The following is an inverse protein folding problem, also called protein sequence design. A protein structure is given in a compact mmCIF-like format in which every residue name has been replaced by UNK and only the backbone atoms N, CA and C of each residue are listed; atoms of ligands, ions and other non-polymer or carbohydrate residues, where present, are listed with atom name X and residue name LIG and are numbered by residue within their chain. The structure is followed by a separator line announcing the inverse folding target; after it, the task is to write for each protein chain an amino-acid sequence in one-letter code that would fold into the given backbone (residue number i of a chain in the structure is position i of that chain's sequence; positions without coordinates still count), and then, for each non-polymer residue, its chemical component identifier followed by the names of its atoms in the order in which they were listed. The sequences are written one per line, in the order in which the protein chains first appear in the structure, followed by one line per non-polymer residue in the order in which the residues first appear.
data_IF_986905810437
#
_entry.id   IF_986905810437
#
_cell.length_a   1.000
_cell.length_b   1.000
_cell.length_c   1.000
_cell.angle_alpha   90.00
_cell.angle_beta   90.00
_cell.angle_gamma   90.00
#
_symmetry.space_group_name_H-M   'P 1'
#
loop_
_entity.id
_entity.type
_entity.pdbx_description
1 polymer ?
#
# COMPACT_ATOMS: atom_id res chain seq x y z
N UNK A 1 12.81 -10.25 16.57
CA UNK A 1 11.36 -9.37 17.10
C UNK A 1 10.51 -10.34 17.12
N UNK A 2 10.38 -11.46 17.87
CA UNK A 2 9.29 -11.87 18.33
C UNK A 2 8.04 -11.90 17.60
N UNK A 3 7.40 -13.20 17.22
CA UNK A 3 5.85 -12.98 16.32
C UNK A 3 4.87 -13.04 17.76
N UNK A 4 4.43 -11.96 17.79
CA UNK A 4 3.52 -11.93 18.95
C UNK A 4 2.07 -12.64 18.65
N UNK A 5 1.91 -13.66 19.22
CA UNK A 5 0.70 -14.46 19.02
C UNK A 5 -0.29 -13.92 19.87
N UNK A 6 -1.12 -13.23 19.01
CA UNK A 6 -2.26 -12.36 19.64
C UNK A 6 -3.29 -13.63 19.63
N UNK A 7 -3.38 -14.55 19.55
CA UNK A 7 -4.39 -15.50 19.36
C UNK A 7 -4.49 -16.82 20.84
N UNK A 8 -3.05 -16.94 21.28
CA UNK A 8 -3.00 -17.32 22.33
C UNK A 8 -2.50 -18.63 22.24
N UNK A 9 -1.58 -19.06 23.49
CA UNK A 9 -1.51 -20.06 23.11
C UNK A 9 -2.51 -21.78 23.56
N UNK A 10 -3.24 -21.30 24.25
CA UNK A 10 -4.49 -22.03 24.54
C UNK A 10 -5.44 -22.67 23.34
N UNK A 11 -5.40 -21.80 22.20
CA UNK A 11 -6.33 -21.77 20.91
C UNK A 11 -5.06 -22.62 19.93
N UNK A 12 -3.69 -23.04 19.90
CA UNK A 12 -3.22 -23.43 19.20
C UNK A 12 -2.99 -25.46 19.97
N UNK A 13 -2.59 -25.43 21.21
CA UNK A 13 -3.14 -26.39 22.10
C UNK A 13 -4.57 -27.20 21.77
N UNK A 14 -5.78 -26.61 21.73
CA UNK A 14 -7.19 -27.22 21.39
C UNK A 14 -7.25 -27.73 19.94
N UNK A 15 -6.56 -26.71 19.19
CA UNK A 15 -6.73 -27.60 17.56
C UNK A 15 -4.91 -27.65 16.92
N UNK A 16 -4.52 -28.41 17.44
CA UNK A 16 -3.37 -29.37 16.61
C UNK A 16 -3.45 -29.91 15.70
N UNK A 17 -4.54 -29.72 15.01
CA UNK A 17 -4.93 -30.88 13.46
C UNK A 17 -4.36 -29.49 13.10
N UNK A 18 -4.34 -28.13 12.85
CA UNK A 18 -4.05 -26.89 12.09
C UNK A 18 -2.79 -27.38 11.92
N UNK A 19 -1.93 -27.28 13.26
CA UNK A 19 -0.31 -27.60 13.36
C UNK A 19 0.43 -28.39 12.42
N UNK A 20 -0.54 -29.92 11.97
CA UNK A 20 -0.11 -30.93 11.75
C UNK A 20 0.08 -30.52 10.51
N UNK A 21 -0.21 -29.18 9.49
CA UNK A 21 -0.09 -29.04 8.15
C UNK A 21 0.43 -27.92 8.30
N UNK A 22 2.05 -27.71 8.26
CA UNK A 22 2.89 -26.77 8.60
C UNK A 22 2.56 -25.63 7.63
N UNK A 23 2.16 -25.55 6.75
CA UNK A 23 1.37 -24.76 5.37
C UNK A 23 0.16 -24.07 6.03
N UNK A 24 -0.74 -24.86 6.75
CA UNK A 24 -2.23 -24.53 6.88
C UNK A 24 -2.19 -23.25 7.75
N UNK A 25 -1.05 -22.84 9.24
CA UNK A 25 -1.09 -21.95 9.41
C UNK A 25 -1.57 -20.58 9.10
N UNK A 26 -0.77 -20.15 8.05
CA UNK A 26 -1.07 -19.23 7.04
C UNK A 26 -1.93 -19.14 6.07
N UNK A 27 -2.83 -20.25 5.58
CA UNK A 27 -3.91 -20.78 5.19
C UNK A 27 -5.42 -20.37 5.68
N UNK A 28 -5.36 -20.44 6.93
CA UNK A 28 -6.47 -20.03 7.87
C UNK A 28 -7.04 -18.65 8.08
N UNK A 29 -5.41 -17.65 7.86
CA UNK A 29 -6.09 -16.50 8.20
C UNK A 29 -6.26 -15.71 6.51
N UNK A 30 -5.95 -16.36 5.86
CA UNK A 30 -6.43 -16.04 4.24
C UNK A 30 -8.12 -16.14 4.48
N UNK A 31 -8.90 -16.60 5.11
CA UNK A 31 -10.08 -16.85 5.04
C UNK A 31 -10.77 -15.47 5.59
N UNK A 32 -10.16 -15.00 6.48
CA UNK A 32 -10.76 -13.58 6.86
C UNK A 32 -9.97 -12.49 6.41
N UNK A 33 -9.65 -13.09 4.96
CA UNK A 33 -9.31 -12.13 3.79
C UNK A 33 -10.76 -11.19 3.20
N UNK A 34 -11.15 -10.28 3.26
CA UNK A 34 -12.35 -9.64 2.72
C UNK A 34 -12.02 -9.42 1.54
N UNK A 35 -12.26 -10.33 0.37
CA UNK A 35 -11.78 -9.68 -0.89
C UNK A 35 -12.78 -8.47 -1.26
N UNK A 36 -12.02 -6.89 -1.01
CA UNK A 36 -13.14 -5.92 -1.50
C UNK A 36 -12.35 -5.72 -2.90
N UNK A 37 -13.01 -6.59 -4.01
CA UNK A 37 -12.68 -6.20 -5.26
C UNK A 37 -13.60 -5.17 -6.15
N UNK A 38 -13.27 -3.89 -6.54
CA UNK A 38 -13.35 -2.88 -7.38
C UNK A 38 -14.36 -3.41 -8.67
N UNK A 39 -15.09 -2.67 -9.08
CA UNK A 39 -16.56 -3.17 -9.91
C UNK A 39 -15.19 -3.08 -11.58
N UNK A 40 -15.64 -4.10 -12.15
CA UNK A 40 -14.77 -3.70 -13.50
C UNK A 40 -15.19 -2.02 -14.07
N UNK A 41 -14.52 -1.65 -15.27
CA UNK A 41 -14.73 -0.31 -15.97
C UNK A 41 -14.63 0.96 -15.65
N UNK A 42 -14.42 1.04 -14.24
CA UNK A 42 -13.98 2.26 -13.48
C UNK A 42 -12.80 2.39 -13.35
N UNK A 43 -12.54 3.87 -13.62
CA UNK A 43 -11.60 4.40 -12.82
C UNK A 43 -10.97 4.82 -11.49
N UNK A 44 -9.53 3.98 -10.98
CA UNK A 44 -9.55 3.87 -10.05
C UNK A 44 -8.09 5.01 -9.60
N UNK A 45 -8.70 5.88 -8.60
CA UNK A 45 -7.76 6.89 -8.09
C UNK A 45 -7.45 6.59 -6.94
N UNK A 46 -5.81 6.48 -6.46
CA UNK A 46 -5.08 6.06 -5.88
C UNK A 46 -4.24 7.42 -5.44
N UNK A 47 -4.28 8.43 -4.25
CA UNK A 47 -3.92 8.92 -3.54
C UNK A 47 -2.96 8.60 -2.69
N UNK A 48 -1.77 9.07 -2.57
CA UNK A 48 -0.78 8.69 -1.72
C UNK A 48 -0.46 10.03 -0.94
N UNK A 49 -0.44 10.24 0.22
CA UNK A 49 -0.12 11.11 1.22
C UNK A 49 0.81 10.71 2.30
N UNK A 50 1.38 11.78 2.34
CA UNK A 50 3.02 11.81 3.08
C UNK A 50 2.19 11.79 4.86
N UNK A 51 2.45 10.62 5.63
CA UNK A 51 2.23 10.38 6.67
C UNK A 51 3.01 11.45 7.44
N UNK A 52 2.61 12.49 8.37
CA UNK A 52 3.77 13.38 9.45
C UNK A 52 4.43 14.45 8.35
N UNK A 53 4.08 14.53 6.83
CA UNK A 53 4.84 15.42 6.53
C UNK A 53 5.86 16.90 7.09
N UNK A 54 4.96 17.41 7.72
CA UNK A 54 5.55 18.51 8.98
C UNK A 54 7.02 18.09 9.81
N UNK A 55 6.95 16.88 10.43
CA UNK A 55 7.83 16.57 10.92
C UNK A 55 9.17 16.34 10.14
N UNK A 56 8.62 15.38 9.06
CA UNK A 56 9.95 15.00 8.32
C UNK A 56 10.67 15.94 7.27
N UNK A 57 9.47 17.31 7.18
CA UNK A 57 10.24 18.68 6.25
C UNK A 57 11.43 19.25 7.76
N UNK A 58 10.82 19.29 8.45
CA UNK A 58 11.87 19.74 9.65
C UNK A 58 13.11 19.02 10.08
N UNK A 59 13.41 17.40 10.14
CA UNK A 59 14.29 16.56 9.96
C UNK A 59 15.08 17.16 9.27
N UNK A 60 14.81 16.88 7.88
CA UNK A 60 15.06 17.33 6.64
C UNK A 60 15.72 18.74 6.34
N UNK A 61 15.05 19.73 6.74
CA UNK A 61 15.75 20.79 6.78
C UNK A 61 15.24 21.66 5.50
N UNK A 62 13.49 21.08 5.15
CA UNK A 62 13.40 21.35 3.51
C UNK A 62 13.15 23.01 3.53
N UNK A 63 13.21 23.83 2.22
CA UNK A 63 12.93 25.32 2.18
C UNK A 63 11.03 25.29 1.65
N UNK A 64 10.62 26.20 2.61
CA UNK A 64 9.92 26.30 2.85
C UNK A 64 9.35 27.86 1.61
N UNK A 65 8.10 28.01 0.77
CA UNK A 65 7.42 26.72 1.03
C UNK A 65 6.92 25.59 0.14
N UNK A 66 8.24 25.63 -0.80
CA UNK A 66 8.53 25.04 -1.68
C UNK A 66 9.93 24.43 -1.98
N UNK A 67 10.18 23.21 -1.56
CA UNK A 67 11.32 22.62 -1.76
C UNK A 67 11.71 21.84 -2.72
N UNK A 68 12.51 22.37 -3.90
CA UNK A 68 12.74 21.76 -5.07
C UNK A 68 13.54 20.59 -5.38
N UNK A 69 13.96 20.40 -4.03
CA UNK A 69 14.59 18.86 -4.06
C UNK A 69 13.78 18.27 -3.91
N UNK A 70 12.56 18.37 -3.13
CA UNK A 70 11.80 17.07 -2.47
C UNK A 70 10.44 16.77 -3.94
N UNK A 71 10.34 17.58 -4.45
CA UNK A 71 9.42 17.94 -5.51
C UNK A 71 9.96 16.96 -6.32
N UNK A 72 11.29 17.63 -7.30
CA UNK A 72 12.03 16.65 -8.12
C UNK A 72 12.25 15.44 -7.48
N UNK A 73 12.28 14.50 -6.24
CA UNK A 73 12.44 13.17 -6.09
C UNK A 73 10.94 12.76 -5.99
N UNK A 74 9.96 13.15 -5.45
CA UNK A 74 8.35 12.86 -6.19
C UNK A 74 8.00 12.38 -7.31
N UNK A 75 8.55 13.51 -8.34
CA UNK A 75 8.20 13.53 -9.50
C UNK A 75 9.28 12.17 -9.94
N UNK A 76 10.61 11.85 -9.77
CA UNK A 76 11.33 10.87 -10.40
C UNK A 76 10.39 9.41 -9.76
N UNK A 77 10.03 9.77 -8.40
CA UNK A 77 9.27 8.35 -7.80
C UNK A 77 8.23 7.84 -8.50
N UNK A 78 7.17 9.37 -8.56
CA UNK A 78 5.49 9.05 -9.57
C UNK A 78 5.88 8.18 -11.16
N UNK A 79 7.44 8.98 -11.87
CA UNK A 79 8.02 8.55 -13.24
C UNK A 79 8.22 7.11 -13.26
N UNK A 80 9.20 6.45 -11.81
CA UNK A 80 9.16 4.83 -12.13
C UNK A 80 8.39 4.17 -11.59
N UNK A 81 7.11 4.93 -10.49
CA UNK A 81 6.18 4.32 -10.41
C UNK A 81 5.24 3.83 -11.86
N UNK A 82 5.36 5.11 -12.28
CA UNK A 82 4.40 4.75 -13.60
C UNK A 82 5.17 3.56 -14.63
N UNK A 83 6.29 3.65 -14.77
CA UNK A 83 7.10 2.52 -15.44
C UNK A 83 7.37 1.24 -14.91
N UNK A 84 7.36 1.16 -13.60
CA UNK A 84 6.49 -0.24 -12.68
C UNK A 84 5.22 -0.98 -13.13
N UNK A 85 4.62 0.30 -12.97
CA UNK A 85 3.24 -0.01 -12.98
C UNK A 85 2.03 -0.07 -14.73
N UNK A 86 2.39 -0.23 -15.21
CA UNK A 86 1.75 -0.19 -16.84
C UNK A 86 0.18 0.01 -16.86
N UNK A 87 -0.33 -0.33 -16.03
CA UNK A 87 -1.81 0.20 -15.32
C UNK A 87 -2.01 1.47 -15.24
N UNK A 88 -1.03 2.11 -14.89
CA UNK A 88 -1.19 3.45 -14.28
C UNK A 88 -0.79 4.35 -15.56
N UNK A 89 -2.12 5.02 -15.42
CA UNK A 89 -1.85 5.86 -17.33
C UNK A 89 -1.35 7.04 -17.03
N UNK A 90 -1.95 7.80 -15.33
CA UNK A 90 -1.35 9.29 -15.19
C UNK A 90 -0.69 9.25 -13.83
N UNK A 91 0.08 9.98 -13.66
CA UNK A 91 0.68 10.42 -12.39
C UNK A 91 0.24 11.70 -11.97
N UNK A 92 0.09 12.43 -11.28
CA UNK A 92 0.08 14.11 -10.69
C UNK A 92 0.31 14.59 -9.56
N UNK A 93 1.53 15.33 -9.23
CA UNK A 93 2.01 15.50 -7.96
C UNK A 93 1.84 16.80 -7.91
N UNK A 94 0.73 17.51 -6.98
CA UNK A 94 0.59 18.60 -6.93
C UNK A 94 1.16 19.37 -5.73
N UNK A 95 1.73 19.09 -4.57
CA UNK A 95 2.54 19.69 -3.39
C UNK A 95 3.19 18.71 -3.65
N UNK A 96 4.82 19.32 -2.35
CA UNK A 96 5.71 18.55 -1.83
C UNK A 96 5.13 17.46 -0.89
N UNK A 97 3.87 16.84 -0.69
CA UNK A 97 3.18 16.35 0.58
C UNK A 97 2.48 15.47 -0.37
N UNK A 98 1.92 15.60 -1.26
CA UNK A 98 0.64 14.71 -1.89
C UNK A 98 0.96 14.42 -3.36
N UNK A 99 0.65 12.79 -3.65
CA UNK A 99 1.03 12.73 -5.07
C UNK A 99 -0.16 11.64 -5.19
N UNK A 100 -0.85 11.83 -6.79
CA UNK A 100 -2.15 11.30 -6.64
C UNK A 100 -2.09 10.22 -7.90
N UNK A 101 -2.41 8.96 -8.05
CA UNK A 101 -2.17 8.28 -9.49
C UNK A 101 -3.47 7.87 -9.96
N UNK A 102 -3.55 8.10 -11.36
CA UNK A 102 -4.33 7.44 -12.00
C UNK A 102 -4.30 6.17 -13.13
N UNK A 103 -5.39 5.36 -12.09
CA UNK A 103 -5.01 3.80 -13.05
C UNK A 103 -6.00 3.55 -13.99
N UNK A 104 -5.98 3.39 -15.15
CA UNK A 104 -7.23 2.99 -15.82
C UNK A 104 -7.39 1.44 -15.98
N UNK A 105 -8.15 0.63 -15.47
CA UNK A 105 -8.21 -0.71 -15.17
C UNK A 105 -8.70 -1.20 -16.60
N UNK A 106 -7.74 -1.82 -17.54
CA UNK A 106 -8.18 -2.92 -18.44
C UNK A 106 -8.16 -4.42 -17.93
N UNK A 107 -9.22 -4.73 -17.64
CA UNK A 107 -9.74 -5.91 -17.42
C UNK A 107 -8.69 -7.17 -16.84
N UNK A 108 -8.30 -6.56 -15.40
CA UNK A 108 -7.96 -7.84 -14.31
C UNK A 108 -8.36 -7.70 -13.32
N UNK A 109 -8.27 -8.55 -12.65
CA UNK A 109 -9.23 -8.86 -11.49
C UNK A 109 -8.41 -9.07 -10.27
N UNK A 110 -7.41 -8.10 -9.79
CA UNK A 110 -6.38 -7.94 -8.50
C UNK A 110 -6.30 -7.02 -7.90
N UNK A 111 -7.06 -5.83 -8.33
CA UNK A 111 -7.42 -4.53 -7.71
C UNK A 111 -7.95 -4.71 -6.16
N UNK A 112 -7.44 -4.96 -5.28
CA UNK A 112 -7.89 -4.60 -3.82
C UNK A 112 -7.79 -3.38 -2.57
N UNK A 113 -9.09 -3.17 -1.96
CA UNK A 113 -8.31 -1.96 -1.60
C UNK A 113 -7.90 -2.45 -0.39
N UNK A 114 -7.22 -1.57 0.16
CA UNK A 114 -6.13 -1.91 1.37
C UNK A 114 -6.70 -1.88 2.31
#
# INVERSE_FOLDING_TARGET
MANVDIIGSEFWENHQYILREEKCRYEYVKKFDINHRLPPCNWTVVRINACQFERFTLIHSFNKPNDWTSLRLINASASLMMESFPDIYLAMVLDTSTASCFRRRLNYTSARKA
#
